data_IF_908106548500
#
_entry.id   IF_908106548500
#
_cell.length_a   1.000
_cell.length_b   1.000
_cell.length_c   1.000
_cell.angle_alpha   90.00
_cell.angle_beta   90.00
_cell.angle_gamma   90.00
#
_symmetry.space_group_name_H-M   'P 1'
#
loop_
_entity.id
_entity.type
_entity.pdbx_description
1 polymer ?
#
# COMPACT_ATOMS: atom_id res chain seq x y z
N UNK A 1 -21.25 -25.73 -46.73
CA UNK A 1 -22.65 -26.40 -46.10
C UNK A 1 -22.12 -27.06 -44.92
N UNK A 2 -23.09 -28.28 -44.39
CA UNK A 2 -22.63 -28.91 -42.64
C UNK A 2 -22.13 -28.88 -41.72
N UNK A 3 -20.74 -28.49 -41.82
CA UNK A 3 -19.85 -27.73 -41.27
C UNK A 3 -19.59 -26.35 -41.07
N UNK A 4 -19.96 -25.63 -42.37
CA UNK A 4 -20.27 -23.97 -42.06
C UNK A 4 -21.57 -23.81 -41.50
N UNK A 5 -22.75 -24.44 -41.64
CA UNK A 5 -23.76 -24.20 -41.05
C UNK A 5 -23.78 -24.88 -39.81
N UNK A 6 -22.90 -25.25 -38.98
CA UNK A 6 -22.82 -25.85 -37.98
C UNK A 6 -21.94 -24.72 -37.27
N UNK A 7 -21.36 -24.07 -38.12
CA UNK A 7 -19.84 -22.60 -37.46
C UNK A 7 -21.39 -21.62 -37.25
N UNK A 8 -22.08 -21.95 -38.25
CA UNK A 8 -22.44 -20.25 -38.31
C UNK A 8 -24.12 -20.17 -37.00
N UNK A 9 -24.80 -21.49 -36.95
CA UNK A 9 -25.52 -22.00 -36.09
C UNK A 9 -24.81 -22.04 -34.46
N UNK A 10 -23.37 -22.32 -34.39
CA UNK A 10 -23.00 -22.26 -33.02
C UNK A 10 -22.77 -20.93 -32.11
N UNK A 11 -21.87 -20.23 -33.91
CA UNK A 11 -21.94 -18.58 -33.53
C UNK A 11 -23.04 -17.83 -33.46
N UNK A 12 -24.04 -17.88 -33.57
CA UNK A 12 -25.70 -17.39 -33.55
C UNK A 12 -25.53 -17.89 -32.21
N UNK A 13 -25.80 -19.10 -31.80
CA UNK A 13 -26.15 -19.39 -30.23
C UNK A 13 -25.03 -18.82 -29.13
N UNK A 14 -23.75 -18.79 -29.20
CA UNK A 14 -22.80 -18.16 -28.43
C UNK A 14 -23.71 -16.61 -28.12
N UNK A 15 -23.97 -15.81 -29.58
CA UNK A 15 -24.06 -14.45 -29.71
C UNK A 15 -25.47 -13.91 -28.79
N UNK A 16 -26.32 -14.87 -29.23
CA UNK A 16 -27.81 -15.04 -28.20
C UNK A 16 -27.54 -15.06 -26.77
N UNK A 17 -26.69 -15.92 -26.07
CA UNK A 17 -26.36 -16.15 -24.72
C UNK A 17 -25.50 -15.02 -23.99
N UNK A 18 -24.66 -14.28 -25.20
CA UNK A 18 -24.27 -13.26 -24.41
C UNK A 18 -24.95 -11.97 -24.66
N UNK A 19 -25.88 -11.65 -25.87
CA UNK A 19 -26.77 -10.94 -25.79
C UNK A 19 -28.06 -10.62 -24.69
N UNK A 20 -28.47 -12.18 -24.27
CA UNK A 20 -29.51 -12.31 -23.35
C UNK A 20 -28.76 -11.98 -21.80
N UNK A 21 -27.41 -12.28 -21.57
CA UNK A 21 -26.75 -11.92 -20.19
C UNK A 21 -26.27 -13.27 -19.66
N UNK A 22 -27.02 -14.66 -20.42
CA UNK A 22 -27.06 -15.90 -19.63
C UNK A 22 -25.80 -16.68 -19.98
N UNK A 23 -24.43 -15.73 -18.99
CA UNK A 23 -23.07 -16.40 -18.54
C UNK A 23 -22.91 -17.85 -18.86
N UNK A 24 -23.55 -18.35 -17.78
CA UNK A 24 -23.30 -19.45 -17.40
C UNK A 24 -23.65 -20.77 -18.76
N UNK A 25 -25.21 -20.32 -19.59
CA UNK A 25 -25.37 -21.70 -20.74
C UNK A 25 -24.23 -21.00 -21.86
N UNK A 26 -23.71 -19.77 -22.19
CA UNK A 26 -22.42 -19.35 -22.82
C UNK A 26 -20.92 -20.32 -22.46
N UNK A 27 -21.14 -20.15 -21.24
CA UNK A 27 -19.61 -21.03 -20.76
C UNK A 27 -19.67 -22.40 -20.76
N UNK A 28 -21.29 -23.24 -20.66
CA UNK A 28 -21.08 -24.85 -21.07
C UNK A 28 -20.92 -25.05 -22.33
N UNK A 29 -22.02 -23.84 -23.09
CA UNK A 29 -21.78 -24.03 -24.93
C UNK A 29 -20.33 -23.70 -25.22
N UNK A 30 -19.21 -22.99 -24.56
CA UNK A 30 -18.40 -23.19 -25.05
C UNK A 30 -16.75 -24.52 -24.98
N UNK A 31 -17.42 -24.79 -23.46
CA UNK A 31 -16.67 -25.62 -22.60
C UNK A 31 -17.10 -26.94 -23.49
N UNK A 32 -18.01 -26.93 -23.87
CA UNK A 32 -18.19 -28.18 -24.80
C UNK A 32 -18.28 -28.06 -26.28
N UNK A 33 -17.87 -27.63 -27.23
CA UNK A 33 -17.05 -27.03 -28.29
C UNK A 33 -16.04 -26.56 -28.30
N UNK A 34 -15.15 -26.48 -27.26
CA UNK A 34 -13.59 -26.58 -27.01
C UNK A 34 -12.32 -27.47 -27.35
N UNK A 35 -13.37 -28.51 -27.36
CA UNK A 35 -12.83 -30.32 -27.84
C UNK A 35 -12.91 -30.06 -29.24
N UNK A 36 -13.50 -29.43 -30.35
CA UNK A 36 -13.81 -29.55 -31.76
C UNK A 36 -12.78 -28.40 -32.28
N UNK A 37 -11.82 -29.03 -33.39
CA UNK A 37 -10.65 -28.33 -34.24
C UNK A 37 -11.70 -27.19 -35.07
N UNK A 38 -12.78 -27.99 -35.89
CA UNK A 38 -13.19 -27.24 -36.99
C UNK A 38 -14.24 -26.17 -36.67
N UNK A 39 -14.53 -26.19 -35.06
CA UNK A 39 -14.94 -24.57 -34.35
C UNK A 39 -14.38 -23.62 -34.04
N UNK A 40 -13.19 -24.15 -33.62
CA UNK A 40 -12.14 -23.32 -32.76
C UNK A 40 -12.07 -21.73 -33.02
N UNK A 41 -11.43 -21.80 -34.30
CA UNK A 41 -12.16 -19.85 -34.60
C UNK A 41 -13.34 -18.87 -33.91
N UNK A 42 -14.32 -19.47 -34.34
CA UNK A 42 -15.96 -19.62 -33.81
C UNK A 42 -15.58 -19.31 -32.24
N UNK A 43 -15.21 -20.08 -31.31
CA UNK A 43 -15.20 -19.94 -30.21
C UNK A 43 -14.12 -19.30 -29.62
N UNK A 44 -12.99 -19.34 -30.57
CA UNK A 44 -12.17 -18.12 -29.81
C UNK A 44 -12.56 -16.58 -29.91
N UNK A 45 -13.40 -16.05 -31.21
CA UNK A 45 -13.80 -14.92 -31.55
C UNK A 45 -14.79 -14.65 -30.39
N UNK A 46 -15.63 -15.59 -30.24
CA UNK A 46 -16.76 -15.36 -28.94
C UNK A 46 -16.31 -15.39 -27.63
N UNK A 47 -15.07 -15.87 -26.91
CA UNK A 47 -14.45 -15.89 -25.45
C UNK A 47 -13.68 -14.19 -25.67
N UNK A 48 -13.49 -13.56 -27.08
CA UNK A 48 -12.90 -12.49 -26.91
C UNK A 48 -13.53 -11.69 -26.60
N UNK A 49 -15.32 -12.03 -27.22
CA UNK A 49 -16.26 -11.01 -27.10
C UNK A 49 -16.76 -11.18 -25.88
N UNK A 50 -17.39 -12.00 -25.16
CA UNK A 50 -17.67 -12.59 -23.45
C UNK A 50 -16.24 -11.47 -22.47
N UNK A 51 -14.79 -11.86 -22.79
CA UNK A 51 -13.85 -10.88 -22.67
C UNK A 51 -14.21 -9.71 -22.33
N UNK A 52 -14.07 -9.15 -23.25
CA UNK A 52 -14.60 -7.43 -23.38
C UNK A 52 -16.25 -7.35 -23.21
N UNK A 53 -16.90 -8.39 -22.82
CA UNK A 53 -17.95 -7.57 -22.16
C UNK A 53 -18.18 -7.97 -21.19
N UNK A 54 -17.43 -8.11 -20.11
CA UNK A 54 -17.36 -8.93 -18.70
C UNK A 54 -16.49 -7.48 -18.40
N UNK A 55 -15.62 -7.58 -19.07
CA UNK A 55 -14.50 -6.21 -18.81
C UNK A 55 -15.47 -4.74 -18.36
N UNK A 56 -16.66 -4.57 -18.79
CA UNK A 56 -17.34 -3.21 -18.99
C UNK A 56 -18.53 -3.18 -18.28
N UNK A 57 -19.31 -4.68 -17.85
CA UNK A 57 -20.06 -4.88 -16.86
C UNK A 57 -19.60 -4.20 -15.34
N UNK A 58 -20.76 -3.14 -14.49
CA UNK A 58 -20.48 -3.15 -13.58
C UNK A 58 -20.03 -4.18 -12.35
N UNK A 59 -19.29 -4.16 -11.25
CA UNK A 59 -18.86 -5.16 -10.04
C UNK A 59 -20.40 -5.82 -9.75
N UNK A 60 -21.16 -5.90 -9.45
CA UNK A 60 -22.16 -7.01 -8.96
C UNK A 60 -21.93 -8.12 -8.86
N UNK A 61 -21.58 -8.55 -9.85
CA UNK A 61 -21.56 -10.14 -10.55
C UNK A 61 -19.96 -10.52 -10.55
N UNK A 62 -18.87 -9.86 -10.22
CA UNK A 62 -17.60 -9.86 -9.92
C UNK A 62 -17.24 -11.24 -10.13
N UNK A 63 -17.36 -12.13 -8.91
CA UNK A 63 -16.97 -13.53 -8.34
C UNK A 63 -17.58 -13.83 -9.36
N UNK A 64 -18.64 -14.26 -9.96
CA UNK A 64 -19.35 -15.56 -10.80
C UNK A 64 -18.35 -14.92 -12.48
N UNK A 65 -18.38 -13.48 -12.48
CA UNK A 65 -17.42 -12.91 -13.84
C UNK A 65 -15.87 -13.88 -13.60
N UNK A 66 -15.94 -13.93 -12.33
CA UNK A 66 -13.99 -14.34 -12.35
C UNK A 66 -14.04 -15.75 -12.57
N UNK A 67 -14.81 -16.39 -12.09
CA UNK A 67 -15.06 -18.21 -12.51
C UNK A 67 -15.31 -18.14 -13.56
N UNK A 68 -16.17 -17.50 -14.49
CA UNK A 68 -16.48 -18.06 -15.40
C UNK A 68 -15.18 -17.99 -16.74
N UNK A 69 -14.50 -16.36 -16.57
CA UNK A 69 -13.12 -16.62 -16.99
C UNK A 69 -12.08 -17.28 -16.60
N UNK A 70 -12.27 -18.03 -15.83
CA UNK A 70 -11.17 -19.42 -15.53
C UNK A 70 -11.60 -20.51 -15.73
N UNK A 71 -12.88 -20.87 -16.13
CA UNK A 71 -13.63 -22.07 -16.79
C UNK A 71 -13.04 -21.67 -18.17
N UNK A 72 -12.89 -20.95 -18.33
CA UNK A 72 -12.68 -20.69 -19.93
C UNK A 72 -11.07 -20.72 -20.01
N UNK A 73 -10.53 -20.89 -19.67
CA UNK A 73 -8.60 -20.55 -19.45
C UNK A 73 -8.16 -19.09 -19.28
N UNK A 74 -9.30 -18.13 -19.43
CA UNK A 74 -8.88 -16.66 -19.58
C UNK A 74 -8.20 -16.13 -18.47
N UNK A 75 -7.27 -16.50 -18.02
CA UNK A 75 -6.73 -16.31 -16.26
C UNK A 75 -5.95 -14.94 -15.82
N UNK A 76 -5.96 -14.35 -17.03
CA UNK A 76 -4.90 -13.03 -17.15
C UNK A 76 -6.43 -12.01 -17.06
N UNK A 77 -7.52 -11.75 -17.83
CA UNK A 77 -8.38 -11.35 -17.48
C UNK A 77 -9.26 -11.71 -16.43
N UNK A 78 -9.08 -12.95 -15.80
CA UNK A 78 -9.74 -13.18 -14.16
C UNK A 78 -8.71 -12.52 -13.38
N UNK A 79 -7.76 -12.15 -13.35
CA UNK A 79 -6.40 -11.99 -12.73
C UNK A 79 -7.29 -10.01 -12.17
N UNK A 80 -7.04 -9.80 -13.77
CA UNK A 80 -7.12 -8.38 -13.84
C UNK A 80 -8.72 -7.89 -13.30
N UNK A 81 -9.61 -8.55 -13.46
CA UNK A 81 -10.85 -8.17 -12.65
C UNK A 81 -11.29 -8.11 -11.79
N UNK A 82 -10.30 -9.63 -11.08
CA UNK A 82 -10.21 -8.94 -9.72
C UNK A 82 -9.79 -8.67 -8.86
N UNK A 83 -8.27 -8.20 -9.56
CA UNK A 83 -7.47 -6.74 -8.91
C UNK A 83 -7.95 -5.41 -8.82
N UNK A 84 -8.59 -5.52 -9.89
CA UNK A 84 -9.70 -3.96 -10.25
C UNK A 84 -10.62 -3.97 -9.33
N UNK A 85 -11.65 -5.51 -9.17
CA UNK A 85 -12.66 -5.03 -7.92
C UNK A 85 -12.18 -4.81 -6.76
N UNK A 86 -10.81 -5.59 -6.34
CA UNK A 86 -10.85 -5.06 -5.18
C UNK A 86 -9.72 -3.76 -4.74
N UNK A 87 -9.58 -3.16 -5.82
CA UNK A 87 -8.77 -1.49 -6.16
C UNK A 87 -9.90 -0.72 -5.66
N UNK A 88 -11.22 -1.10 -6.85
CA UNK A 88 -12.53 -0.05 -6.27
C UNK A 88 -13.14 -0.59 -4.96
N UNK A 89 -12.97 -1.57 -3.95
CA UNK A 89 -13.27 -1.70 -2.81
C UNK A 89 -12.30 -0.89 -1.77
N UNK A 90 -11.04 -1.25 -2.29
CA UNK A 90 -9.89 -0.71 -1.49
C UNK A 90 -10.07 1.24 -1.37
N UNK A 91 -10.47 1.61 -2.45
CA UNK A 91 -10.64 2.65 -2.50
C UNK A 91 -12.03 3.50 -1.98
N UNK A 92 -13.57 2.74 -2.02
CA UNK A 92 -14.79 3.12 -1.37
C UNK A 92 -14.49 3.08 0.03
N UNK A 93 -13.69 1.97 0.69
CA UNK A 93 -13.25 1.63 2.28
C UNK A 93 -12.53 2.72 2.86
N UNK A 94 -11.26 3.12 2.00
CA UNK A 94 -10.23 4.60 2.32
C UNK A 94 -11.50 5.93 2.43
N UNK A 95 -12.54 6.03 1.97
CA UNK A 95 -13.69 7.13 1.70
C UNK A 95 -14.02 6.69 2.46
N UNK A 96 -14.44 5.93 3.20
CA UNK A 96 -15.15 6.03 4.70
C UNK A 96 -14.49 6.20 5.78
N UNK A 97 -12.83 6.76 5.63
CA UNK A 97 -11.91 7.09 6.74
C UNK A 97 -12.22 8.42 7.01
N UNK A 98 -12.90 9.25 7.95
CA UNK A 98 -13.38 10.47 8.05
C UNK A 98 -11.85 11.34 8.98
N UNK A 99 -11.53 12.12 8.64
CA UNK A 99 -10.80 13.25 8.33
C UNK A 99 -11.02 13.82 10.24
N UNK A 100 -10.49 12.53 10.99
CA UNK A 100 -10.63 13.13 12.72
C UNK A 100 -10.28 14.42 13.24
N UNK A 101 -9.43 15.36 12.66
CA UNK A 101 -8.36 15.90 12.85
C UNK A 101 -6.73 15.31 13.68
N UNK A 102 -6.92 13.79 13.93
CA UNK A 102 -6.25 13.13 14.77
C UNK A 102 -5.73 12.38 14.09
N UNK A 103 -4.02 12.86 13.76
CA UNK A 103 -3.39 11.96 12.58
C UNK A 103 -3.14 10.71 12.88
N UNK A 104 -3.22 10.25 14.38
CA UNK A 104 -2.81 8.99 14.56
C UNK A 104 -3.93 7.98 14.80
N UNK A 105 -5.20 8.60 14.72
CA UNK A 105 -6.23 7.82 14.51
C UNK A 105 -6.38 7.45 13.19
N UNK A 106 -6.27 8.66 12.36
CA UNK A 106 -6.69 8.54 10.79
C UNK A 106 -5.87 7.51 10.32
N UNK A 107 -4.01 7.43 10.70
CA UNK A 107 -3.16 6.74 10.13
C UNK A 107 -3.86 4.68 10.53
N UNK A 108 -4.50 5.22 11.50
CA UNK A 108 -5.14 3.60 12.29
C UNK A 108 -5.85 3.13 11.76
N UNK A 109 -6.99 3.64 10.73
CA UNK A 109 -8.17 3.85 9.92
C UNK A 109 -7.67 3.47 8.78
N UNK A 110 -6.84 4.36 8.12
CA UNK A 110 -6.65 4.11 6.61
C UNK A 110 -5.68 2.22 6.60
N UNK A 111 -4.86 2.33 7.69
CA UNK A 111 -3.65 1.20 7.86
C UNK A 111 -5.17 0.00 7.83
N UNK A 112 -6.47 -0.33 8.20
CA UNK A 112 -7.30 -0.77 8.84
C UNK A 112 -7.57 -1.19 7.24
N UNK A 113 -8.37 -0.22 6.59
CA UNK A 113 -8.78 -0.11 5.13
C UNK A 113 -8.06 -0.57 4.40
N UNK A 114 -6.95 -0.99 4.13
CA UNK A 114 -6.19 -0.91 3.21
C UNK A 114 -5.63 -2.53 3.38
N UNK A 115 -4.93 -2.83 4.57
CA UNK A 115 -4.29 -4.02 5.26
C UNK A 115 -5.19 -5.18 5.25
N UNK A 116 -7.00 -4.75 6.03
CA UNK A 116 -7.88 -5.94 5.81
C UNK A 116 -8.33 -5.85 3.92
N UNK A 117 -8.67 -5.19 3.12
CA UNK A 117 -8.70 -5.33 1.80
C UNK A 117 -7.53 -6.17 1.30
N UNK A 118 -5.97 -5.81 0.98
CA UNK A 118 -5.07 -6.41 1.12
C UNK A 118 -5.18 -8.33 1.20
N UNK A 119 -5.50 -8.40 2.87
CA UNK A 119 -5.67 -9.68 3.57
C UNK A 119 -7.40 -10.19 2.57
N UNK A 120 -7.90 -10.10 2.47
CA UNK A 120 -9.19 -10.17 1.74
C UNK A 120 -8.66 -10.66 0.09
N UNK A 121 -8.18 -9.85 -0.51
CA UNK A 121 -7.74 -10.28 -1.35
C UNK A 121 -6.71 -11.08 -1.78
N UNK A 122 -5.63 -11.08 -1.08
CA UNK A 122 -4.64 -12.52 -0.75
C UNK A 122 -5.62 -13.74 -0.69
N UNK A 123 -6.81 -13.68 0.50
CA UNK A 123 -7.43 -15.04 0.79
C UNK A 123 -8.16 -15.20 -0.12
N UNK A 124 -8.77 -14.39 -0.68
CA UNK A 124 -9.74 -14.70 -2.17
C UNK A 124 -9.00 -15.04 -3.04
N UNK A 125 -7.59 -14.61 -3.14
CA UNK A 125 -6.54 -15.46 -4.46
C UNK A 125 -5.91 -16.96 -3.72
N UNK A 126 -5.62 -16.93 -2.90
CA UNK A 126 -5.37 -18.47 -2.11
C UNK A 126 -6.65 -19.09 -2.80
N UNK A 127 -7.96 -18.86 -2.31
CA UNK A 127 -9.21 -19.83 -2.54
C UNK A 127 -9.73 -20.14 -3.82
N UNK A 128 -9.61 -19.19 -4.71
CA UNK A 128 -10.17 -19.25 -6.09
C UNK A 128 -9.16 -20.23 -6.86
N UNK A 129 -8.07 -20.41 -6.30
CA UNK A 129 -7.00 -21.25 -6.94
C UNK A 129 -7.25 -22.73 -6.34
N UNK A 130 -7.53 -23.26 -5.80
CA UNK A 130 -8.17 -24.71 -4.81
C UNK A 130 -9.06 -25.24 -5.17
N UNK A 131 -10.48 -24.57 -5.25
CA UNK A 131 -12.33 -25.15 -5.40
C UNK A 131 -12.18 -25.79 -6.66
N UNK A 132 -11.81 -25.32 -7.65
CA UNK A 132 -11.83 -25.95 -9.27
C UNK A 132 -11.63 -27.25 -9.38
N UNK A 133 -10.72 -27.89 -8.82
CA UNK A 133 -10.25 -29.52 -8.81
C UNK A 133 -11.37 -30.44 -8.42
N UNK A 134 -11.75 -30.19 -7.44
CA UNK A 134 -12.79 -30.80 -6.30
C UNK A 134 -14.27 -31.68 -6.28
N UNK A 135 -14.56 -31.80 -7.62
CA UNK A 135 -15.25 -32.94 -7.66
C UNK A 135 -14.62 -34.31 -8.30
N UNK A 136 -13.53 -34.88 -6.83
CA UNK A 136 -13.59 -36.21 -6.85
C UNK A 136 -12.86 -36.01 -5.33
N UNK A 137 -12.29 -35.41 -4.80
CA UNK A 137 -11.39 -35.08 -3.87
C UNK A 137 -11.89 -35.59 -2.18
N UNK A 138 -12.87 -36.04 -2.13
CA UNK A 138 -13.42 -36.01 0.05
C UNK A 138 -12.59 -37.19 0.59
N UNK A 139 -11.75 -37.11 0.21
CA UNK A 139 -10.58 -38.44 0.94
C UNK A 139 -9.38 -37.74 1.07
N UNK A 140 -8.66 -36.50 1.17
CA UNK A 140 -7.43 -35.69 1.95
C UNK A 140 -7.76 -34.79 2.87
N UNK A 141 -8.44 -35.30 4.06
CA UNK A 141 -8.77 -34.00 4.99
C UNK A 141 -7.77 -34.28 5.77
N UNK A 142 -6.88 -34.38 5.94
CA UNK A 142 -5.84 -34.78 6.96
C UNK A 142 -4.32 -34.93 5.78
N UNK A 143 -3.38 -33.70 6.19
CA UNK A 143 -2.21 -33.56 6.64
C UNK A 143 -1.31 -32.63 5.44
N UNK A 144 -0.78 -31.60 6.13
CA UNK A 144 0.12 -30.35 5.00
C UNK A 144 -0.98 -29.56 5.02
N UNK A 145 0.12 -28.61 4.34
CA UNK A 145 -0.58 -27.50 3.44
C UNK A 145 0.32 -27.15 2.20
N UNK A 146 0.11 -25.85 1.64
CA UNK A 146 0.83 -25.04 0.31
C UNK A 146 0.42 -25.72 -0.78
N UNK A 147 0.54 -24.75 -1.52
CA UNK A 147 0.13 -24.80 -2.64
C UNK A 147 -0.17 -25.29 -4.38
N UNK A 148 -1.99 -24.82 -4.22
CA UNK A 148 -3.22 -24.65 -4.66
C UNK A 148 -2.40 -24.70 -6.35
N UNK A 149 -1.71 -23.72 -6.66
CA UNK A 149 -1.23 -23.38 -7.90
C UNK A 149 0.11 -24.35 -8.55
N UNK A 150 0.07 -25.26 -8.62
CA UNK A 150 0.93 -26.30 -9.19
C UNK A 150 0.49 -26.56 -10.48
N UNK A 151 0.69 -25.57 -11.30
CA UNK A 151 0.43 -26.10 -12.87
C UNK A 151 0.78 -24.69 -13.77
N UNK A 152 0.17 -23.63 -13.21
CA UNK A 152 -0.02 -22.38 -14.13
C UNK A 152 1.25 -21.35 -13.77
N UNK A 153 1.40 -20.58 -15.11
CA UNK A 153 2.74 -20.19 -15.27
C UNK A 153 2.47 -18.70 -14.06
N UNK A 154 3.79 -18.37 -13.65
CA UNK A 154 3.81 -17.41 -12.31
C UNK A 154 3.08 -15.88 -12.69
N UNK A 155 2.78 -15.62 -13.85
CA UNK A 155 1.77 -14.48 -14.19
C UNK A 155 1.28 -13.65 -13.31
N UNK A 156 -0.26 -14.19 -12.95
CA UNK A 156 -1.02 -13.99 -11.93
C UNK A 156 -0.25 -13.61 -10.70
N UNK A 157 0.87 -14.14 -10.12
CA UNK A 157 1.11 -14.14 -9.15
C UNK A 157 1.89 -12.44 -8.82
N UNK A 158 2.76 -12.68 -10.17
CA UNK A 158 3.53 -11.37 -10.46
C UNK A 158 2.64 -10.22 -10.71
N UNK A 159 1.52 -10.31 -11.35
CA UNK A 159 0.32 -9.51 -11.04
C UNK A 159 -0.22 -8.83 -9.94
N UNK A 160 -0.52 -9.76 -8.83
CA UNK A 160 -0.85 -9.80 -7.91
C UNK A 160 0.18 -8.75 -6.82
N UNK A 161 1.31 -8.94 -7.30
CA UNK A 161 2.70 -8.80 -6.49
C UNK A 161 2.94 -7.39 -6.99
N UNK A 162 2.95 -6.95 -7.89
CA UNK A 162 2.97 -5.78 -8.33
C UNK A 162 1.77 -4.32 -8.34
N UNK A 163 0.19 -5.29 -8.24
CA UNK A 163 -0.67 -4.60 -7.97
C UNK A 163 -0.53 -4.27 -6.34
N UNK A 164 -0.39 -5.24 -5.31
CA UNK A 164 -0.17 -4.87 -4.03
C UNK A 164 1.55 -3.65 -3.59
N UNK A 165 2.15 -4.02 -4.32
CA UNK A 165 3.44 -3.00 -4.17
C UNK A 165 2.85 -1.39 -4.83
N UNK A 166 1.80 -1.11 -6.00
CA UNK A 166 1.33 -0.02 -6.14
C UNK A 166 0.63 0.82 -5.29
N UNK A 167 -0.53 -0.40 -4.68
CA UNK A 167 -1.40 0.46 -3.44
C UNK A 167 -0.49 0.51 -2.09
N UNK A 168 0.28 -0.24 -2.25
CA UNK A 168 1.78 -0.13 -0.65
C UNK A 168 1.93 1.60 -1.56
N UNK A 169 2.19 1.92 -2.09
CA UNK A 169 2.69 2.75 -2.54
C UNK A 169 1.89 4.13 -2.12
N UNK A 170 0.66 4.31 -2.93
CA UNK A 170 -0.34 5.30 -2.89
C UNK A 170 -0.91 5.57 -1.26
N UNK A 171 -0.85 3.67 -0.47
CA UNK A 171 -0.98 3.88 0.99
C UNK A 171 0.09 4.68 1.74
N UNK A 172 1.61 4.60 1.59
CA UNK A 172 2.89 5.11 2.08
C UNK A 172 2.58 6.31 1.79
N UNK A 173 2.17 7.16 0.59
CA UNK A 173 1.97 8.36 0.23
C UNK A 173 0.90 9.28 0.70
N UNK A 174 -0.29 8.68 1.19
CA UNK A 174 -0.86 9.13 2.10
C UNK A 174 -0.85 9.33 3.56
N UNK A 175 -0.33 8.15 3.88
CA UNK A 175 0.23 7.98 5.35
C UNK A 175 1.74 9.12 5.22
N UNK A 176 2.53 9.25 4.74
CA UNK A 176 3.49 10.81 4.52
C UNK A 176 3.01 11.88 4.13
N UNK A 177 1.95 12.41 3.87
CA UNK A 177 1.06 13.33 3.40
C UNK A 177 0.59 13.87 4.70
N UNK A 178 0.13 13.21 5.85
CA UNK A 178 -0.62 13.57 7.47
C UNK A 178 0.38 13.24 8.14
N UNK A 179 1.61 12.57 7.70
CA UNK A 179 2.27 12.75 9.14
C UNK A 179 3.93 13.11 8.94
N UNK A 180 4.03 13.47 7.77
CA UNK A 180 5.13 14.06 7.50
C UNK A 180 5.33 15.38 7.20
N UNK A 181 4.44 16.46 7.88
CA UNK A 181 4.25 17.94 7.40
C UNK A 181 5.29 18.70 6.77
N UNK A 182 6.45 18.54 6.49
CA UNK A 182 7.78 18.33 5.27
C UNK A 182 7.68 17.53 4.78
N UNK A 183 6.84 17.72 3.47
CA UNK A 183 6.80 17.08 2.57
C UNK A 183 7.83 17.26 1.60
N UNK A 184 8.96 16.50 0.60
CA UNK A 184 10.04 16.75 0.15
C UNK A 184 9.28 17.58 -0.99
N UNK A 185 9.69 18.43 -1.65
CA UNK A 185 9.61 19.15 -2.91
C UNK A 185 9.84 18.13 -4.32
N UNK A 186 9.03 18.10 -5.26
CA UNK A 186 9.27 17.30 -6.40
C UNK A 186 10.48 17.10 -6.75
N UNK A 187 11.51 16.36 -7.02
CA UNK A 187 12.46 15.88 -8.12
C UNK A 187 12.45 16.73 -9.21
N UNK A 188 12.05 17.24 -9.73
CA UNK A 188 11.76 18.71 -10.68
C UNK A 188 12.41 19.95 -9.83
N UNK A 189 12.54 19.93 -8.96
CA UNK A 189 12.57 21.41 -8.70
C UNK A 189 14.10 21.71 -7.68
N UNK A 190 14.78 21.84 -8.85
CA UNK A 190 15.98 22.08 -8.32
C UNK A 190 16.55 24.15 -7.53
N UNK A 191 14.99 24.76 -7.25
CA UNK A 191 14.54 26.32 -7.11
C UNK A 191 15.25 25.62 -5.25
N UNK A 192 16.53 26.53 -4.65
CA UNK A 192 16.57 26.54 -3.89
C UNK A 192 15.44 27.39 -3.19
N UNK A 193 14.90 27.29 -1.85
CA UNK A 193 13.65 27.78 -1.17
C UNK A 193 12.40 28.01 -1.60
N UNK A 194 11.77 26.44 -1.08
CA UNK A 194 10.43 26.67 -0.60
C UNK A 194 9.94 27.02 0.89
N UNK A 195 9.74 28.53 0.73
CA UNK A 195 9.79 28.97 2.70
C UNK A 195 8.75 28.68 3.50
N UNK A 196 8.17 27.48 3.26
CA UNK A 196 6.68 27.57 4.34
C UNK A 196 7.68 26.82 5.48
N UNK A 197 9.23 26.82 5.85
CA UNK A 197 9.23 26.63 6.88
C UNK A 197 8.91 27.72 7.81
N UNK A 198 7.56 27.59 8.50
CA UNK A 198 7.29 28.34 9.81
C UNK A 198 8.06 27.41 10.32
N UNK A 199 9.30 28.12 11.04
CA UNK A 199 10.49 28.07 12.36
C UNK A 199 10.05 26.81 13.67
N UNK A 200 9.58 25.62 13.24
CA UNK A 200 8.84 25.04 14.29
C UNK A 200 9.75 25.25 15.71
N UNK A 201 9.54 25.02 16.97
CA UNK A 201 9.91 25.30 18.06
C UNK A 201 10.46 23.58 18.07
N UNK A 202 11.96 23.55 19.01
CA UNK A 202 12.11 22.31 19.47
C UNK A 202 11.42 21.03 20.48
N UNK A 203 10.15 21.96 21.00
CA UNK A 203 9.31 21.07 21.88
C UNK A 203 8.07 21.00 20.50
N UNK A 204 8.00 21.23 19.68
CA UNK A 204 7.27 21.15 18.54
C UNK A 204 7.47 19.66 17.36
N UNK A 205 8.87 19.82 17.68
CA UNK A 205 9.54 18.75 16.96
C UNK A 205 9.74 17.35 17.46
N UNK A 206 9.60 17.40 19.11
CA UNK A 206 9.27 16.43 19.66
C UNK A 206 8.27 15.63 20.13
N UNK A 207 6.70 16.70 20.10
CA UNK A 207 5.91 16.31 19.93
C UNK A 207 5.75 15.37 18.67
N UNK A 208 5.76 16.32 17.21
CA UNK A 208 5.67 15.48 16.27
C UNK A 208 6.63 14.37 16.04
N UNK A 209 7.76 13.91 16.25
CA UNK A 209 8.82 12.52 16.29
C UNK A 209 8.01 11.66 17.35
N UNK A 210 7.38 11.98 18.28
CA UNK A 210 6.70 11.30 18.91
C UNK A 210 5.11 10.39 18.12
N UNK A 211 4.42 11.72 17.49
CA UNK A 211 3.65 10.99 16.58
C UNK A 211 3.88 10.40 15.26
N UNK A 212 4.64 10.52 14.74
CA UNK A 212 5.74 10.39 13.37
C UNK A 212 5.93 8.84 14.37
N UNK A 213 6.66 8.52 15.17
CA UNK A 213 7.07 7.16 15.61
C UNK A 213 6.03 6.65 16.16
N UNK A 214 4.32 6.62 16.57
CA UNK A 214 3.71 5.82 16.98
C UNK A 214 2.94 5.86 16.25
N UNK A 215 2.56 6.50 15.01
CA UNK A 215 2.17 6.17 13.69
C UNK A 215 2.71 5.28 12.41
N UNK A 216 4.28 5.44 12.58
CA UNK A 216 4.73 4.48 12.28
C UNK A 216 4.62 2.99 12.54
N UNK A 217 4.80 2.88 13.58
CA UNK A 217 4.87 2.05 14.89
C UNK A 217 3.20 1.12 14.62
N UNK A 218 2.44 1.82 14.63
CA UNK A 218 1.02 1.33 14.21
C UNK A 218 1.10 0.85 12.52
N UNK A 219 1.84 1.41 11.83
CA UNK A 219 1.48 0.75 10.32
C UNK A 219 2.13 -0.39 10.14
N UNK A 220 3.65 -0.82 11.09
CA UNK A 220 4.58 -1.44 10.71
C UNK A 220 4.08 -2.48 11.52
N UNK A 221 3.50 -2.53 12.78
CA UNK A 221 2.30 -3.70 13.60
C UNK A 221 1.69 -4.44 12.61
N UNK A 222 0.82 -3.66 11.80
CA UNK A 222 -0.02 -4.75 11.44
C UNK A 222 0.32 -4.74 9.62
N UNK A 223 1.11 -4.37 9.46
CA UNK A 223 2.52 -5.24 8.09
C UNK A 223 2.79 -6.31 8.87
N UNK A 224 3.57 -6.09 9.74
CA UNK A 224 3.62 -7.69 10.59
C UNK A 224 2.69 -8.79 10.75
N UNK A 225 1.93 -8.57 10.87
CA UNK A 225 0.42 -9.47 10.75
C UNK A 225 -0.33 -10.07 9.40
N UNK A 226 0.43 -9.10 8.38
CA UNK A 226 0.27 -9.49 6.93
C UNK A 226 1.54 -10.44 6.63
N UNK A 227 2.82 -10.07 6.87
CA UNK A 227 3.88 -11.21 7.53
C UNK A 227 3.76 -12.52 7.75
N UNK A 228 3.00 -12.47 8.86
CA UNK A 228 2.52 -13.84 9.44
C UNK A 228 1.65 -14.61 8.69
N UNK A 229 0.49 -14.05 7.82
CA UNK A 229 -0.27 -14.80 6.72
C UNK A 229 0.53 -14.83 5.66
N UNK A 230 2.03 -14.64 5.31
CA UNK A 230 2.59 -15.08 4.62
C UNK A 230 2.61 -13.82 3.09
N UNK A 231 2.22 -12.30 3.43
CA UNK A 231 2.52 -11.51 2.54
C UNK A 231 3.79 -10.33 3.04
N UNK A 232 5.04 -10.44 2.74
CA UNK A 232 5.77 -9.52 2.72
C UNK A 232 5.53 -7.61 2.41
N UNK A 233 4.53 -7.42 3.34
CA UNK A 233 4.73 -5.89 3.40
C UNK A 233 5.52 -5.11 3.90
N UNK A 234 6.31 -4.86 5.18
CA UNK A 234 7.25 -4.51 5.75
C UNK A 234 8.43 -3.88 4.88
N UNK A 235 8.77 -5.20 4.27
CA UNK A 235 9.78 -4.59 2.84
C UNK A 235 9.40 -3.86 2.29
N UNK A 236 8.10 -4.18 1.47
CA UNK A 236 7.27 -3.46 0.33
C UNK A 236 7.23 -1.70 1.25
N UNK A 237 6.81 -1.50 2.25
CA UNK A 237 6.78 -0.07 2.99
C UNK A 237 7.95 1.03 2.96
N UNK A 238 8.96 0.24 3.96
CA UNK A 238 9.79 0.94 4.38
C UNK A 238 10.43 1.92 3.51
N UNK A 239 10.82 1.44 2.24
CA UNK A 239 11.49 2.53 1.16
C UNK A 239 10.87 3.36 1.34
N UNK A 240 9.46 3.32 1.30
CA UNK A 240 8.67 5.13 0.89
C UNK A 240 8.90 6.04 2.14
N UNK A 241 8.81 5.35 3.63
CA UNK A 241 9.18 6.40 4.51
C UNK A 241 10.77 6.95 4.73
N UNK A 242 11.50 6.04 3.77
CA UNK A 242 13.06 6.57 4.17
C UNK A 242 13.96 7.81 3.59
N UNK A 243 13.03 8.05 2.95
CA UNK A 243 13.15 10.12 1.88
C UNK A 243 12.51 10.89 3.00
N UNK A 244 11.31 10.85 3.51
CA UNK A 244 10.01 11.53 4.08
C UNK A 244 10.88 11.62 5.81
N UNK A 245 11.51 10.50 6.17
CA UNK A 245 12.11 10.47 7.77
C UNK A 245 13.76 11.29 7.26
N UNK A 246 14.72 10.83 6.28
CA UNK A 246 16.17 11.57 6.37
C UNK A 246 15.55 13.32 6.15
N UNK A 247 14.60 13.15 5.43
CA UNK A 247 14.13 15.00 5.33
C UNK A 247 13.91 15.45 6.83
N UNK A 248 12.65 14.90 7.60
CA UNK A 248 12.39 15.51 8.68
C UNK A 248 13.19 15.49 9.70
N UNK A 249 14.52 14.34 9.96
CA UNK A 249 15.90 14.55 10.49
C UNK A 249 16.26 15.77 10.46
N UNK A 250 17.15 16.01 9.22
CA UNK A 250 17.65 16.62 8.67
C UNK A 250 16.87 18.33 8.77
N UNK A 251 15.97 18.35 8.72
CA UNK A 251 15.17 19.93 9.27
C UNK A 251 15.56 19.86 10.66
N UNK A 252 14.72 18.84 11.71
CA UNK A 252 15.24 19.08 12.80
C UNK A 252 16.60 19.33 13.65
N UNK A 253 17.57 18.74 12.64
CA UNK A 253 18.80 18.87 13.23
C UNK A 253 19.28 20.30 12.92
N UNK A 254 19.24 20.67 11.85
CA UNK A 254 18.49 22.54 11.42
C UNK A 254 18.07 23.29 12.50
N UNK A 255 16.88 23.49 12.79
CA UNK A 255 16.23 23.51 14.32
C UNK A 255 17.28 23.56 15.22
N UNK A 256 17.74 22.43 15.45
CA UNK A 256 18.70 22.56 16.95
C UNK A 256 19.64 23.29 17.07
N UNK A 257 20.10 23.37 15.15
CA UNK A 257 21.58 24.00 15.33
C UNK A 257 21.21 25.56 15.11
N UNK A 258 20.12 26.03 14.89
CA UNK A 258 19.72 27.81 15.14
C UNK A 258 19.08 27.92 15.90
N UNK A 259 18.09 27.06 17.25
CA UNK A 259 17.81 27.15 18.29
C UNK A 259 19.20 27.78 19.34
N UNK A 260 20.28 26.25 19.00
CA UNK A 260 21.37 26.68 19.75
C UNK A 260 22.34 27.81 19.35
N UNK A 261 22.38 28.46 18.29
CA UNK A 261 23.02 29.46 17.94
C UNK A 261 22.44 30.65 18.00
N UNK A 262 21.60 30.73 18.05
CA UNK A 262 20.45 31.91 18.61
C UNK A 262 19.91 32.40 20.32
N UNK A 263 20.30 30.98 20.87
CA UNK A 263 20.38 31.17 22.42
C UNK A 263 22.03 31.45 22.28
N UNK A 264 23.16 30.79 22.41
CA UNK A 264 24.45 31.12 22.33
C UNK A 264 24.33 33.20 21.63
N UNK A 265 23.71 33.35 20.52
CA UNK A 265 23.55 34.82 20.27
C UNK A 265 23.26 35.73 21.38
N UNK A 266 22.02 35.38 21.96
CA UNK A 266 21.12 36.28 23.16
C UNK A 266 22.04 35.88 24.08
N UNK A 267 23.05 34.66 25.03
CA UNK A 267 23.46 34.66 25.86
C UNK A 267 24.84 35.63 25.44
N UNK A 268 25.33 36.20 24.14
CA UNK A 268 26.42 37.08 24.18
C UNK A 268 25.62 38.03 23.99
N UNK A 269 24.44 38.76 23.74
CA UNK A 269 24.30 40.03 23.50
C UNK A 269 23.71 40.38 25.33
N UNK A 270 23.32 39.19 26.03
CA UNK A 270 23.14 39.47 27.59
C UNK A 270 24.39 39.38 27.82
N UNK A 271 25.77 39.21 27.54
CA UNK A 271 26.82 38.82 28.43
C UNK A 271 27.44 40.24 28.06
N UNK A 272 27.05 41.11 26.30
CA UNK A 272 27.33 42.51 26.35
C UNK A 272 26.67 43.34 26.96
N UNK A 273 25.55 43.22 27.28
CA UNK A 273 24.66 43.97 27.88
C UNK A 273 25.45 44.54 29.58
N UNK A 274 25.32 43.01 29.94
CA UNK A 274 25.94 42.91 31.39
C UNK A 274 27.37 43.76 31.26
N UNK A 275 28.14 43.26 30.44
CA UNK A 275 29.54 43.91 30.51
C UNK A 275 29.90 45.35 30.21
N UNK A 276 28.42 45.92 29.71
CA UNK A 276 28.17 47.91 29.77
C UNK A 276 27.60 47.69 31.03
N UNK A 277 27.08 47.08 32.18
CA UNK A 277 26.52 47.43 33.38
C UNK A 277 26.48 46.58 34.49
N UNK A 278 27.98 46.49 35.47
CA UNK A 278 27.74 45.59 36.49
C UNK A 278 28.92 44.76 36.92
N UNK A 279 30.05 44.88 38.33
CA UNK A 279 31.25 44.13 38.04
C UNK A 279 30.86 43.64 39.28
N UNK A 280 30.19 42.49 39.01
CA UNK A 280 29.70 41.28 40.18
C UNK A 280 29.71 39.79 39.50
N UNK A 281 30.53 39.05 40.75
CA UNK A 281 31.64 37.97 39.96
C UNK A 281 30.99 36.71 40.29
N UNK A 282 29.75 36.69 40.26
CA UNK A 282 28.82 35.16 41.26
C UNK A 282 27.77 34.42 39.70
N UNK A 283 27.74 35.11 38.80
CA UNK A 283 27.08 34.47 37.72
C UNK A 283 27.65 32.51 37.15
N UNK A 284 28.92 32.57 37.11
CA UNK A 284 29.36 31.79 36.02
C UNK A 284 29.38 30.39 36.06
N UNK A 285 28.91 29.66 37.11
CA UNK A 285 28.72 28.63 37.71
C UNK A 285 27.61 28.05 37.23
N UNK A 286 26.88 28.55 36.13
CA UNK A 286 25.20 27.97 36.07
C UNK A 286 25.52 27.57 34.66
N UNK A 287 26.18 28.06 33.98
CA UNK A 287 26.26 27.99 32.51
C UNK A 287 26.88 26.98 32.10
N UNK A 288 27.74 25.83 32.86
CA UNK A 288 28.16 24.68 32.37
C UNK A 288 27.62 23.12 32.72
N UNK A 289 26.01 23.91 33.16
CA UNK A 289 25.78 22.44 33.61
C UNK A 289 24.56 22.46 32.32
N UNK A 290 24.00 23.53 32.28
CA UNK A 290 23.07 23.63 30.83
C UNK A 290 23.40 22.87 29.57
N UNK A 291 24.66 23.14 29.30
CA UNK A 291 25.22 22.25 27.82
C UNK A 291 25.23 21.03 27.59
N UNK A 292 25.50 21.05 29.18
CA UNK A 292 25.90 19.62 29.48
C UNK A 292 25.15 18.41 29.39
N UNK A 293 23.50 18.81 30.28
CA UNK A 293 22.74 18.19 30.32
C UNK A 293 22.45 18.22 28.91
N UNK A 294 22.38 19.37 27.81
CA UNK A 294 21.85 19.25 26.36
C UNK A 294 22.45 18.26 25.71
N UNK A 295 23.71 18.01 25.82
CA UNK A 295 24.35 16.71 25.07
C UNK A 295 24.21 15.55 25.34
N UNK A 296 23.93 15.44 27.18
CA UNK A 296 22.77 14.09 26.98
C UNK A 296 21.90 13.50 26.44
N UNK A 297 20.86 14.42 26.25
CA UNK A 297 19.82 14.57 25.00
C UNK A 297 20.29 13.74 23.96
N UNK A 298 21.06 14.71 23.39
CA UNK A 298 21.49 14.35 22.10
C UNK A 298 22.03 13.10 21.84
N UNK A 299 22.73 12.67 22.80
CA UNK A 299 23.18 11.34 22.56
C UNK A 299 22.69 10.20 22.92
N UNK A 300 21.18 10.43 23.55
CA UNK A 300 20.50 9.00 24.02
C UNK A 300 19.25 9.31 22.93
N UNK A 301 19.23 10.52 22.29
CA UNK A 301 18.15 9.62 21.17
C UNK A 301 19.07 9.03 19.98
N UNK A 302 20.12 9.93 19.67
CA UNK A 302 21.03 9.04 18.83
C UNK A 302 20.79 7.62 18.84
N UNK A 303 21.41 6.71 19.88
CA UNK A 303 21.50 5.68 20.60
C UNK A 303 19.86 5.16 20.12
N UNK A 304 18.63 6.00 20.97
CA UNK A 304 17.55 5.19 20.49
C UNK A 304 16.96 4.82 18.96
N UNK A 305 17.63 5.98 18.09
CA UNK A 305 17.82 5.94 16.80
C UNK A 305 18.15 4.49 16.35
N UNK A 306 19.49 4.56 16.70
CA UNK A 306 20.53 3.68 16.34
C UNK A 306 19.69 2.09 16.11
N UNK A 307 18.57 1.33 17.62
CA UNK A 307 18.04 0.45 17.71
C UNK A 307 17.14 0.47 17.12
N UNK A 308 16.51 1.68 16.43
CA UNK A 308 15.44 1.38 15.23
C UNK A 308 15.45 1.12 14.12
N UNK A 309 17.20 1.34 13.65
CA UNK A 309 17.02 1.25 12.00
C UNK A 309 17.98 -0.09 12.06
N UNK A 310 18.46 -0.44 13.62
CA UNK A 310 19.16 -1.56 13.56
C UNK A 310 18.55 -2.74 14.97
N UNK A 311 17.59 -3.69 14.42
CA UNK A 311 17.03 -4.12 15.69
C UNK A 311 18.04 -5.35 16.54
#
# INVERSE_FOLDING_TARGET
QRLQDARDDLAHSLDMHLFENDLDAFVHLVVAAKANPDVAEVVTSAVDRFVRHVAGVDGAHRDRHVLHLLELDQVVPATALCLDGYARRMVSQVHHVTATGHVEAYVLALSRAVFTTLLMCYQDFLVVYEDIFSISFLYLLMSCGTDWFHGHKSGPFVSFTMWMTDQLSHFASQVTLHVFECSPPPPSVLSPISSSSVTKDVVEFKTATKTISTCLRKVFYGARQLELAGLPIAPYLAPHFQLPLQHYIRSYVKTIKWKTKDEVKRERWELVTMTLRSDDKQKDVAMVKSARVFAGYVQQYLRDMVKLVHP
#
